data_IF_589521995133
#
_entry.id   IF_589521995133
#
_cell.length_a   1.000
_cell.length_b   1.000
_cell.length_c   1.000
_cell.angle_alpha   90.00
_cell.angle_beta   90.00
_cell.angle_gamma   90.00
#
_symmetry.space_group_name_H-M   'P 1'
#
loop_
_entity.id
_entity.type
_entity.pdbx_description
1 polymer ?
#
# COMPACT_ATOMS: atom_id res chain seq x y z
N UNK A 1 0.37 -13.16 -17.61
CA UNK A 1 -0.40 -11.91 -18.13
C UNK A 1 0.57 -10.89 -18.45
N UNK A 2 1.69 -10.77 -18.48
CA UNK A 2 2.69 -9.88 -18.69
C UNK A 2 3.46 -10.25 -20.04
N UNK A 3 3.54 -11.47 -19.80
CA UNK A 3 4.59 -12.33 -21.27
C UNK A 3 3.83 -12.63 -22.42
N UNK A 4 1.95 -12.69 -21.99
CA UNK A 4 1.09 -12.64 -23.47
C UNK A 4 0.72 -11.09 -24.02
N UNK A 5 0.62 -10.26 -22.85
CA UNK A 5 0.96 -8.99 -23.55
C UNK A 5 2.22 -8.64 -24.48
N UNK A 6 3.04 -8.98 -23.79
CA UNK A 6 4.56 -8.44 -24.88
C UNK A 6 3.92 -9.27 -26.22
N UNK A 7 3.49 -10.27 -26.28
CA UNK A 7 3.11 -11.28 -27.72
C UNK A 7 2.49 -10.94 -28.29
N UNK A 8 1.62 -10.15 -27.41
CA UNK A 8 0.05 -9.67 -28.39
C UNK A 8 0.96 -8.01 -29.12
N UNK A 9 1.56 -7.25 -28.27
CA UNK A 9 2.26 -6.43 -29.09
C UNK A 9 3.10 -6.67 -29.84
N UNK A 10 3.66 -7.29 -29.82
CA UNK A 10 4.97 -8.09 -30.95
C UNK A 10 3.82 -8.20 -32.07
N UNK A 11 2.73 -9.30 -31.63
CA UNK A 11 2.17 -9.56 -33.06
C UNK A 11 1.36 -8.87 -34.07
N UNK A 12 0.69 -7.84 -33.00
CA UNK A 12 -0.23 -6.70 -33.36
C UNK A 12 1.28 -5.38 -34.57
N UNK A 13 2.21 -5.62 -34.18
CA UNK A 13 3.17 -4.65 -34.57
C UNK A 13 4.21 -5.43 -36.07
N UNK A 14 3.80 -7.01 -35.72
CA UNK A 14 4.39 -7.59 -37.00
C UNK A 14 3.04 -7.89 -37.81
N UNK A 15 1.25 -7.72 -37.30
CA UNK A 15 0.53 -7.66 -38.29
C UNK A 15 0.44 -6.37 -39.05
N UNK A 16 0.35 -4.96 -38.51
CA UNK A 16 0.95 -3.61 -39.20
C UNK A 16 1.75 -3.73 -39.92
N UNK A 17 3.39 -4.45 -39.75
CA UNK A 17 4.28 -4.14 -41.13
C UNK A 17 3.31 -5.38 -42.13
N UNK A 18 2.50 -6.15 -42.26
CA UNK A 18 2.33 -7.31 -43.20
C UNK A 18 1.06 -6.58 -43.74
N UNK A 19 0.26 -5.71 -43.19
CA UNK A 19 -0.90 -5.14 -43.61
C UNK A 19 -0.48 -4.10 -44.24
N UNK A 20 -1.98 -3.85 -45.36
CA UNK A 20 -1.76 -2.92 -45.98
C UNK A 20 -1.88 -1.49 -45.47
N UNK A 21 -1.02 -0.55 -46.69
CA UNK A 21 -1.01 0.91 -45.95
C UNK A 21 -2.54 1.26 -45.58
N UNK A 22 -3.60 1.05 -46.58
CA UNK A 22 -5.04 1.22 -46.38
C UNK A 22 -5.93 0.42 -45.30
N UNK A 23 -5.33 -0.37 -44.99
CA UNK A 23 -5.85 -1.22 -43.61
C UNK A 23 -5.37 -0.48 -42.12
N UNK A 24 -4.09 -0.17 -42.15
CA UNK A 24 -2.80 0.81 -40.93
C UNK A 24 -3.83 2.12 -40.98
N UNK A 25 -3.82 2.66 -42.20
CA UNK A 25 -4.79 4.20 -41.76
C UNK A 25 -6.03 4.28 -40.91
N UNK A 26 -6.68 3.69 -40.81
CA UNK A 26 -7.95 3.51 -40.24
C UNK A 26 -7.45 3.31 -38.72
N UNK A 27 -6.47 2.96 -38.37
CA UNK A 27 -6.02 2.47 -37.05
C UNK A 27 -5.39 3.32 -35.95
N UNK A 28 -4.93 4.12 -37.50
CA UNK A 28 -4.17 5.63 -36.69
C UNK A 28 -4.43 6.00 -35.44
N UNK A 29 -5.66 6.37 -35.49
CA UNK A 29 -5.90 7.10 -34.28
C UNK A 29 -6.30 6.25 -32.59
N UNK A 30 -6.31 5.10 -32.93
CA UNK A 30 -5.87 3.95 -31.71
C UNK A 30 -4.65 3.66 -31.17
N UNK A 31 -3.71 4.07 -32.75
CA UNK A 31 -1.96 3.38 -32.42
C UNK A 31 -1.45 5.55 -31.58
N UNK A 32 -2.37 6.50 -32.50
CA UNK A 32 -1.97 7.37 -31.33
C UNK A 32 -2.44 7.76 -30.00
N UNK A 33 -3.13 7.10 -29.55
CA UNK A 33 -3.55 6.88 -28.22
C UNK A 33 -3.29 6.07 -27.55
N UNK A 34 -2.81 5.15 -27.51
CA UNK A 34 -1.29 4.33 -27.03
C UNK A 34 -0.27 5.23 -26.91
N UNK A 35 -0.08 5.49 -28.04
CA UNK A 35 1.27 6.32 -28.02
C UNK A 35 1.65 7.83 -27.06
N UNK A 36 0.83 8.90 -26.74
CA UNK A 36 0.25 9.55 -26.60
C UNK A 36 0.14 9.13 -24.74
N UNK A 37 -0.37 8.39 -24.58
CA UNK A 37 -0.39 7.47 -23.20
C UNK A 37 0.58 7.14 -22.45
N UNK A 38 1.85 7.03 -23.17
CA UNK A 38 2.89 6.18 -22.90
C UNK A 38 4.16 7.21 -23.24
N UNK A 39 4.16 8.02 -23.98
CA UNK A 39 5.26 8.48 -24.46
C UNK A 39 5.18 10.18 -24.05
N UNK A 40 6.00 10.74 -23.68
CA UNK A 40 5.98 12.21 -23.12
C UNK A 40 5.77 13.27 -24.41
N UNK A 41 5.18 14.09 -24.00
CA UNK A 41 4.99 15.13 -25.55
C UNK A 41 5.92 15.63 -25.79
N UNK A 42 7.05 16.17 -25.14
CA UNK A 42 8.21 16.33 -25.56
C UNK A 42 9.25 15.33 -27.01
N UNK A 43 8.80 14.02 -27.35
CA UNK A 43 9.50 12.95 -27.25
C UNK A 43 9.79 12.93 -28.93
N UNK A 44 10.48 13.53 -29.79
CA UNK A 44 10.34 13.20 -31.22
C UNK A 44 9.79 12.29 -31.49
N UNK A 45 9.80 11.05 -31.30
CA UNK A 45 9.26 9.87 -32.29
C UNK A 45 7.51 10.36 -32.04
N UNK A 46 7.13 10.66 -30.55
CA UNK A 46 5.51 11.05 -30.50
C UNK A 46 5.23 12.45 -31.63
N UNK A 47 6.30 13.35 -31.42
CA UNK A 47 5.35 14.89 -32.43
C UNK A 47 5.69 14.04 -33.90
N UNK A 48 6.53 13.08 -34.79
CA UNK A 48 6.42 12.50 -35.82
C UNK A 48 4.98 11.36 -36.27
N UNK A 49 4.36 11.08 -35.25
CA UNK A 49 3.52 9.99 -35.24
C UNK A 49 2.39 11.11 -35.64
N UNK A 50 2.29 12.28 -34.54
CA UNK A 50 1.18 13.19 -34.19
C UNK A 50 1.33 14.34 -35.95
N UNK A 51 2.00 14.51 -36.58
CA UNK A 51 1.88 15.13 -37.72
C UNK A 51 1.93 14.11 -39.04
N UNK A 52 2.24 12.94 -38.72
CA UNK A 52 1.52 11.94 -40.30
C UNK A 52 0.24 11.75 -39.41
N UNK A 53 -0.49 11.55 -38.74
CA UNK A 53 -1.31 11.38 -38.27
C UNK A 53 -2.66 12.49 -38.78
N UNK A 54 -2.01 13.58 -38.57
CA UNK A 54 -2.79 15.04 -38.73
C UNK A 54 -2.94 15.05 -40.19
N UNK A 55 -1.62 14.99 -41.36
CA UNK A 55 -1.32 15.02 -42.58
C UNK A 55 -2.46 14.20 -43.64
N UNK A 56 -2.78 12.38 -42.68
CA UNK A 56 -3.79 11.68 -43.16
C UNK A 56 -5.00 12.13 -42.61
N UNK A 57 -5.35 12.72 -41.29
CA UNK A 57 -6.68 13.29 -41.14
C UNK A 57 -7.06 14.53 -42.55
N UNK A 58 -6.05 14.92 -42.52
CA UNK A 58 -6.57 16.44 -42.91
C UNK A 58 -6.88 16.07 -44.71
N UNK A 59 -6.51 14.90 -44.94
CA UNK A 59 -6.48 14.25 -46.56
C UNK A 59 -5.45 14.66 -46.94
N UNK A 60 -4.48 15.53 -46.67
CA UNK A 60 -3.18 16.25 -47.17
C UNK A 60 -2.22 15.18 -47.49
N UNK A 61 -1.77 14.12 -47.00
CA UNK A 61 -1.28 12.77 -47.47
C UNK A 61 -1.35 11.71 -47.07
N UNK A 62 -1.22 10.81 -47.70
CA UNK A 62 -1.54 9.36 -47.67
C UNK A 62 -0.40 8.94 -47.08
N UNK A 63 -0.50 7.72 -46.05
CA UNK A 63 0.39 7.06 -45.30
C UNK A 63 1.48 6.05 -46.36
N UNK A 64 2.77 6.89 -45.91
CA UNK A 64 3.82 5.83 -47.01
C UNK A 64 4.63 4.87 -46.21
N UNK A 65 5.21 3.59 -46.96
CA UNK A 65 6.20 3.14 -46.44
C UNK A 65 7.19 3.68 -45.20
N UNK A 66 7.69 4.53 -45.64
CA UNK A 66 9.13 5.15 -44.64
C UNK A 66 8.08 5.56 -43.19
N UNK A 67 6.80 6.14 -42.91
CA UNK A 67 5.97 6.40 -42.72
C UNK A 67 5.40 5.47 -41.45
N UNK A 68 5.06 4.36 -41.85
CA UNK A 68 4.78 3.20 -41.76
C UNK A 68 6.25 2.71 -40.45
N UNK A 69 7.10 2.54 -40.92
CA UNK A 69 8.20 1.94 -40.09
C UNK A 69 8.49 3.17 -39.12
N UNK A 70 7.85 4.43 -38.89
CA UNK A 70 8.06 5.23 -37.92
C UNK A 70 7.25 5.29 -36.90
N UNK A 71 6.02 4.90 -37.50
CA UNK A 71 4.32 4.24 -36.62
C UNK A 71 5.46 3.62 -35.89
N UNK A 72 5.53 2.16 -36.69
CA UNK A 72 5.69 0.95 -35.69
C UNK A 72 6.96 1.47 -34.85
N UNK A 73 8.06 1.98 -34.89
CA UNK A 73 8.96 1.96 -33.84
C UNK A 73 8.73 2.91 -33.19
N UNK A 74 7.52 4.31 -33.33
CA UNK A 74 7.51 4.79 -32.38
C UNK A 74 5.95 4.07 -31.35
N UNK A 75 5.29 2.77 -31.94
CA UNK A 75 4.21 2.39 -31.32
C UNK A 75 5.16 1.52 -30.27
N UNK A 76 6.16 0.61 -30.55
CA UNK A 76 6.81 -0.19 -30.02
C UNK A 76 7.63 0.67 -28.77
N UNK A 77 8.05 1.88 -28.88
CA UNK A 77 8.83 2.28 -27.48
C UNK A 77 7.63 2.83 -26.80
N UNK A 78 6.58 3.04 -27.12
CA UNK A 78 5.15 3.04 -26.71
C UNK A 78 4.84 1.95 -25.54
N UNK A 79 5.25 1.36 -26.37
CA UNK A 79 4.67 -0.30 -25.60
C UNK A 79 6.14 -0.84 -24.57
N UNK A 80 6.86 -0.40 -25.10
CA UNK A 80 8.17 -0.88 -23.79
C UNK A 80 7.94 0.15 -22.78
N UNK A 81 7.55 1.38 -22.94
CA UNK A 81 7.25 2.34 -21.71
C UNK A 81 5.90 1.83 -20.77
N UNK A 82 5.37 1.31 -21.49
CA UNK A 82 3.86 0.75 -20.63
C UNK A 82 4.17 -0.33 -19.72
N UNK A 83 5.07 -1.22 -20.54
CA UNK A 83 5.51 -2.45 -19.78
C UNK A 83 6.62 -1.99 -18.63
N UNK A 84 7.61 -1.24 -18.75
CA UNK A 84 8.07 -0.43 -17.74
C UNK A 84 7.57 -0.04 -16.94
N UNK A 85 6.54 0.57 -16.64
CA UNK A 85 5.71 0.80 -15.99
C UNK A 85 4.77 0.19 -14.61
N UNK A 86 4.42 -0.95 -15.80
CA UNK A 86 3.46 -2.03 -14.86
C UNK A 86 4.08 -2.84 -15.06
N UNK A 87 5.77 -3.37 -14.58
CA UNK A 87 6.66 -4.04 -13.63
C UNK A 87 6.49 -3.74 -12.80
N UNK A 88 7.15 -2.11 -12.52
CA UNK A 88 7.55 -1.31 -11.29
C UNK A 88 5.80 -2.10 -10.34
N UNK A 89 4.63 -1.28 -10.82
CA UNK A 89 4.34 -1.70 -10.25
C UNK A 89 3.90 -2.86 -9.57
N UNK A 90 3.92 -4.06 -10.35
CA UNK A 90 3.67 -5.81 -9.97
C UNK A 90 4.88 -6.03 -8.58
N UNK A 91 6.13 -5.31 -9.11
CA UNK A 91 7.32 -5.66 -8.24
C UNK A 91 7.17 -4.87 -7.01
N UNK A 92 6.71 -3.73 -6.89
CA UNK A 92 6.09 -3.09 -6.00
C UNK A 92 4.90 -4.04 -4.74
N UNK A 93 3.52 -4.16 -5.45
CA UNK A 93 2.97 -4.94 -4.93
C UNK A 93 3.13 -6.73 -4.39
N UNK A 94 4.14 -7.06 -4.98
CA UNK A 94 4.65 -8.35 -4.75
C UNK A 94 5.61 -8.26 -3.59
N UNK A 95 7.03 -7.17 -3.56
CA UNK A 95 7.53 -6.56 -2.37
C UNK A 95 6.22 -6.47 -0.80
N UNK A 96 5.35 -5.91 -1.50
CA UNK A 96 4.21 -5.13 -0.26
C UNK A 96 3.72 -6.70 0.25
N UNK A 97 3.35 -7.41 -0.92
CA UNK A 97 2.55 -8.64 -0.23
C UNK A 97 3.41 -9.95 0.53
N UNK A 98 4.50 -9.68 -0.15
CA UNK A 98 5.62 -10.74 0.90
C UNK A 98 6.06 -9.98 2.29
N UNK A 99 6.25 -8.94 2.45
CA UNK A 99 6.56 -7.90 3.51
C UNK A 99 5.27 -8.59 4.53
N UNK A 100 4.16 -8.25 3.79
CA UNK A 100 3.10 -8.18 4.48
C UNK A 100 2.21 -9.66 5.07
N UNK A 101 3.43 -10.93 4.65
CA UNK A 101 3.05 -12.00 4.85
C UNK A 101 3.83 -12.48 5.85
N UNK A 102 5.19 -11.48 5.62
CA UNK A 102 5.97 -12.09 6.86
C UNK A 102 5.97 -11.25 8.23
N UNK A 103 5.16 -10.22 8.28
CA UNK A 103 4.83 -9.95 9.53
C UNK A 103 3.55 -10.16 9.87
N UNK A 104 2.60 -11.35 9.43
CA UNK A 104 1.96 -11.87 9.87
C UNK A 104 2.48 -12.72 10.30
N UNK A 105 2.97 -13.70 9.74
CA UNK A 105 3.82 -14.30 10.62
C UNK A 105 4.66 -14.54 11.80
N UNK A 106 5.15 -13.17 11.69
CA UNK A 106 6.09 -12.54 13.28
C UNK A 106 4.77 -12.04 14.00
N UNK A 107 3.35 -11.76 13.37
CA UNK A 107 2.33 -11.36 14.55
C UNK A 107 2.01 -12.84 15.28
N UNK A 108 1.56 -13.85 14.06
CA UNK A 108 1.26 -15.52 14.64
C UNK A 108 2.24 -16.05 15.52
N UNK A 109 3.51 -15.60 15.53
CA UNK A 109 4.85 -16.41 15.89
C UNK A 109 5.43 -15.06 17.56
N UNK A 110 4.52 -13.71 17.60
CA UNK A 110 4.48 -13.27 18.54
C UNK A 110 3.08 -14.14 19.67
N UNK A 111 2.06 -14.49 18.89
CA UNK A 111 0.74 -14.77 19.84
C UNK A 111 1.28 -15.94 20.68
N UNK A 112 2.08 -16.58 19.47
CA UNK A 112 2.44 -18.18 19.75
C UNK A 112 3.49 -17.96 21.07
N UNK A 113 4.50 -17.43 20.78
CA UNK A 113 5.64 -17.00 21.98
C UNK A 113 4.48 -16.69 23.58
N UNK A 114 3.77 -15.82 23.43
CA UNK A 114 3.26 -15.03 24.35
C UNK A 114 2.43 -16.46 25.54
N UNK A 115 1.51 -17.19 24.27
CA UNK A 115 1.31 -18.48 24.73
C UNK A 115 1.78 -19.18 25.45
N UNK A 116 2.73 -19.55 24.59
CA UNK A 116 3.96 -20.96 25.29
C UNK A 116 5.44 -20.58 26.58
N UNK A 117 5.27 -18.89 26.44
CA UNK A 117 6.21 -18.01 26.97
C UNK A 117 5.54 -16.59 27.89
N UNK A 118 4.31 -17.26 28.82
CA UNK A 118 4.30 -15.91 29.35
C UNK A 118 4.48 -14.76 30.05
N UNK A 119 5.92 -15.01 30.39
CA UNK A 119 6.78 -14.13 30.62
C UNK A 119 7.83 -13.80 30.01
N UNK A 120 7.76 -13.87 28.64
CA UNK A 120 8.47 -13.14 27.96
C UNK A 120 8.14 -11.70 27.31
N UNK A 121 6.63 -11.65 27.54
CA UNK A 121 5.98 -10.50 26.83
C UNK A 121 5.11 -10.11 28.03
N UNK A 122 5.37 -9.41 28.66
CA UNK A 122 4.31 -9.22 29.89
C UNK A 122 3.47 -7.74 29.56
N UNK A 123 2.14 -8.19 29.17
CA UNK A 123 0.79 -7.68 29.34
C UNK A 123 -0.01 -6.60 30.15
N UNK A 124 0.25 -7.74 31.34
CA UNK A 124 -0.66 -7.19 32.50
C UNK A 124 0.36 -6.37 33.59
N UNK A 125 -0.19 -5.04 34.20
CA UNK A 125 0.51 -4.03 35.09
C UNK A 125 -0.15 -4.19 36.48
N UNK A 126 0.93 -3.91 37.16
CA UNK A 126 1.10 -4.09 38.83
C UNK A 126 0.78 -2.59 39.17
N UNK A 127 -0.34 -1.55 39.34
CA UNK A 127 -0.67 -0.40 39.69
C UNK A 127 -0.75 -0.48 41.28
N UNK A 128 -0.35 0.17 42.35
CA UNK A 128 -0.53 1.17 43.13
C UNK A 128 -1.64 1.26 43.50
N UNK A 129 -2.42 1.25 44.84
CA UNK A 129 -3.64 1.27 45.03
C UNK A 129 -3.48 2.55 46.04
N UNK A 130 -4.35 3.65 46.21
CA UNK A 130 -4.21 4.91 47.47
C UNK A 130 -4.25 4.23 48.78
N UNK A 131 -4.53 3.24 49.23
CA UNK A 131 -4.61 2.59 50.32
C UNK A 131 -3.24 1.92 50.17
N UNK A 132 -2.23 1.61 49.70
CA UNK A 132 -1.19 1.55 49.67
C UNK A 132 -1.02 -0.45 49.41
N UNK A 133 -2.25 -1.00 48.50
CA UNK A 133 -2.31 -2.14 48.00
C UNK A 133 -1.20 -2.36 46.33
N UNK A 134 -1.54 -3.50 46.16
CA UNK A 134 -1.21 -4.01 44.81
C UNK A 134 -2.21 -4.82 44.08
N UNK A 135 -2.50 -4.25 42.80
CA UNK A 135 -3.25 -5.28 42.23
C UNK A 135 -3.11 -5.54 40.63
N UNK A 136 -3.33 -6.83 40.19
CA UNK A 136 -2.56 -7.07 38.78
C UNK A 136 -3.73 -6.88 37.99
N UNK A 137 -3.70 -6.25 36.88
CA UNK A 137 -4.54 -5.98 35.77
C UNK A 137 -4.27 -6.68 34.59
N UNK A 138 -4.93 -7.20 33.77
CA UNK A 138 -4.31 -7.63 32.55
C UNK A 138 -5.63 -7.71 31.20
N UNK A 139 -5.69 -7.79 30.17
CA UNK A 139 -6.34 -7.40 28.90
C UNK A 139 -7.97 -7.58 29.44
N UNK A 140 -7.99 -8.70 30.05
CA UNK A 140 -9.61 -9.93 30.32
C UNK A 140 -9.56 -9.62 31.46
N UNK A 141 -8.87 -9.22 32.59
CA UNK A 141 -9.48 -9.34 34.09
C UNK A 141 -8.52 -8.87 35.05
N UNK A 142 -9.15 -8.50 36.14
CA UNK A 142 -8.47 -7.99 37.31
C UNK A 142 -7.96 -8.82 38.41
N UNK A 143 -7.19 -8.88 39.06
CA UNK A 143 -7.13 -9.87 40.00
C UNK A 143 -6.59 -9.25 41.47
N UNK A 144 -7.07 -9.71 42.85
CA UNK A 144 -6.40 -8.90 43.76
C UNK A 144 -5.02 -9.62 44.08
N UNK A 145 -4.06 -8.74 44.39
CA UNK A 145 -2.61 -9.04 44.56
C UNK A 145 -1.80 -9.09 43.81
N UNK A 146 -0.77 -8.48 43.79
CA UNK A 146 0.57 -8.73 43.11
C UNK A 146 1.67 -8.32 43.32
N UNK A 147 2.78 -8.74 43.40
CA UNK A 147 4.14 -8.24 43.49
C UNK A 147 4.85 -7.54 42.67
N UNK A 148 5.46 -5.81 43.15
CA UNK A 148 6.04 -5.17 42.12
C UNK A 148 7.12 -5.72 41.41
N UNK A 149 8.45 -6.47 42.76
CA UNK A 149 9.30 -7.14 42.40
C UNK A 149 8.98 -8.15 41.34
N UNK A 150 7.85 -8.60 41.12
CA UNK A 150 7.43 -10.06 40.22
C UNK A 150 6.29 -9.69 38.80
N UNK A 151 6.16 -8.81 38.70
CA UNK A 151 5.25 -8.24 37.83
C UNK A 151 4.62 -9.49 37.08
N UNK A 152 4.88 -10.20 36.61
CA UNK A 152 4.88 -11.84 36.31
C UNK A 152 4.01 -12.92 36.96
N UNK A 153 4.37 -12.63 38.37
CA UNK A 153 3.59 -13.84 39.08
C UNK A 153 2.27 -14.19 38.97
N UNK A 154 0.94 -13.51 38.06
CA UNK A 154 -0.02 -14.04 37.54
C UNK A 154 0.68 -14.45 36.16
N UNK A 155 0.99 -15.17 35.21
CA UNK A 155 0.99 -15.83 34.25
C UNK A 155 0.47 -15.31 33.40
N UNK A 156 0.46 -14.09 32.16
CA UNK A 156 -0.47 -13.35 31.38
C UNK A 156 -0.98 -14.65 30.62
N UNK A 157 -2.55 -14.85 30.61
CA UNK A 157 -3.06 -16.16 29.76
C UNK A 157 -3.19 -15.58 28.52
N UNK A 158 -2.65 -17.11 27.73
CA UNK A 158 -2.79 -16.99 26.47
C UNK A 158 -3.73 -16.24 25.22
N UNK A 159 -5.00 -16.29 26.25
CA UNK A 159 -6.18 -15.10 25.43
C UNK A 159 -5.99 -14.17 25.86
N UNK A 160 -5.38 -13.59 26.56
CA UNK A 160 -5.33 -11.48 27.00
C UNK A 160 -4.42 -11.11 25.64
N UNK A 161 -3.12 -12.30 25.39
CA UNK A 161 -2.54 -12.02 23.59
C UNK A 161 -3.52 -12.17 22.66
N UNK A 162 -4.54 -12.99 23.04
CA UNK A 162 -4.91 -13.00 21.44
C UNK A 162 -5.85 -11.80 21.33
N UNK A 163 -6.48 -11.39 22.12
CA UNK A 163 -7.53 -10.16 22.26
C UNK A 163 -6.80 -9.33 22.31
N UNK A 164 -5.52 -8.59 22.98
CA UNK A 164 -5.10 -7.65 22.19
C UNK A 164 -4.24 -7.36 20.74
N UNK A 165 -4.32 -8.63 20.27
CA UNK A 165 -3.58 -8.56 18.68
C UNK A 165 -5.14 -8.07 17.70
N UNK A 166 -6.01 -9.02 18.41
CA UNK A 166 -8.02 -8.97 17.46
C UNK A 166 -8.06 -7.42 17.43
N UNK A 167 -7.56 -7.14 18.55
CA UNK A 167 -8.07 -5.49 18.70
C UNK A 167 -6.87 -4.78 17.93
N UNK A 168 -5.53 -4.58 18.04
CA UNK A 168 -4.90 -4.38 17.01
C UNK A 168 -5.10 -4.25 15.24
N UNK A 169 -5.74 -5.69 14.93
CA UNK A 169 -6.11 -5.89 13.85
C UNK A 169 -7.59 -5.36 13.03
N UNK A 170 -8.26 -5.21 14.46
CA UNK A 170 -9.68 -4.84 14.26
C UNK A 170 -9.34 -2.76 13.95
N UNK A 171 -8.53 -2.76 14.73
CA UNK A 171 -8.03 -1.43 14.74
C UNK A 171 -6.97 -0.52 13.43
N UNK A 172 -6.36 -1.61 12.93
CA UNK A 172 -5.79 -1.07 11.52
C UNK A 172 -7.13 -1.39 10.83
N UNK A 173 -7.93 -2.62 10.68
CA UNK A 173 -9.17 -2.94 9.61
C UNK A 173 -9.88 -1.52 9.24
N UNK A 174 -10.13 -0.48 10.54
CA UNK A 174 -10.74 0.49 10.42
C UNK A 174 -9.76 1.47 9.56
N UNK A 175 -8.30 1.60 9.80
CA UNK A 175 -7.51 2.19 8.79
C UNK A 175 -7.54 2.10 7.93
N UNK A 176 -7.35 0.80 7.62
CA UNK A 176 -7.32 0.41 6.28
C UNK A 176 -8.79 0.82 5.19
N UNK A 177 -10.03 0.22 5.78
CA UNK A 177 -11.48 0.49 5.43
C UNK A 177 -11.76 1.97 5.17
N UNK A 178 -11.23 3.11 5.84
CA UNK A 178 -11.41 4.36 5.86
C UNK A 178 -9.97 5.00 4.54
N UNK A 179 -9.06 4.27 4.31
CA UNK A 179 -8.42 4.42 3.24
C UNK A 179 -8.99 4.34 1.81
N UNK A 180 -9.37 2.63 1.79
CA UNK A 180 -10.43 2.43 0.77
C UNK A 180 -11.51 2.95 0.25
N UNK A 181 -12.24 3.36 1.09
CA UNK A 181 -13.11 4.37 0.82
C UNK A 181 -13.20 5.27 0.24
N UNK A 182 -12.04 6.18 -0.10
CA UNK A 182 -11.36 8.01 -0.80
C UNK A 182 -11.53 7.31 -1.75
N UNK A 183 -11.26 6.09 -2.07
CA UNK A 183 -10.55 5.46 -3.65
C UNK A 183 -11.70 5.89 -4.73
N UNK A 184 -11.50 6.24 -5.20
CA UNK A 184 -12.25 6.15 -6.60
C UNK A 184 -11.80 5.11 -7.80
N UNK A 185 -12.31 4.62 -8.28
CA UNK A 185 -12.47 3.12 -9.11
C UNK A 185 -11.02 3.14 -9.89
N UNK A 186 -10.04 2.27 -9.24
CA UNK A 186 -8.99 1.75 -9.95
C UNK A 186 -8.87 1.01 -11.39
N UNK A 187 -8.24 1.35 -12.30
CA UNK A 187 -8.78 1.16 -13.81
C UNK A 187 -7.22 0.16 -13.53
N UNK A 188 -6.26 -0.02 -12.78
CA UNK A 188 -5.03 -0.61 -12.93
C UNK A 188 -4.99 -2.31 -11.99
N UNK A 189 -4.83 -3.26 -13.10
CA UNK A 189 -5.42 -4.31 -12.80
C UNK A 189 -4.29 -5.29 -11.32
N UNK A 190 -3.42 -4.30 -11.31
CA UNK A 190 -3.10 -4.52 -9.88
C UNK A 190 -3.54 -3.62 -9.10
N UNK A 191 -4.30 -4.17 -7.76
CA UNK A 191 -4.72 -3.75 -6.87
C UNK A 191 -3.72 -3.36 -5.86
N UNK A 192 -2.88 -2.22 -6.16
CA UNK A 192 -1.75 -1.43 -4.77
C UNK A 192 -2.86 -1.35 -3.77
N UNK A 193 -3.51 -0.59 -3.72
CA UNK A 193 -4.35 -0.48 -2.76
C UNK A 193 -5.21 -1.43 -1.76
N UNK A 194 -5.37 -2.28 -2.06
CA UNK A 194 -5.42 -3.59 -1.59
C UNK A 194 -4.44 -4.27 -0.86
N UNK A 195 -3.06 -4.22 -1.49
CA UNK A 195 -1.81 -4.51 -1.33
C UNK A 195 -1.08 -4.02 0.25
N UNK A 196 -1.68 -2.84 0.11
CA UNK A 196 -1.30 -1.84 1.18
C UNK A 196 -2.59 -1.69 2.46
N UNK A 197 -3.44 -2.03 2.21
CA UNK A 197 -4.38 -2.29 2.91
C UNK A 197 -4.46 -3.57 3.53
N UNK A 198 -4.19 -4.66 3.14
CA UNK A 198 -3.88 -5.94 3.73
C UNK A 198 -2.28 -5.91 4.32
N UNK A 199 -1.07 -4.96 4.31
CA UNK A 199 0.20 -4.67 4.85
C UNK A 199 -0.12 -4.09 6.08
N UNK A 200 -1.47 -3.47 6.40
CA UNK A 200 -2.38 -2.55 7.67
C UNK A 200 -2.61 -3.90 8.82
N UNK A 201 -3.16 -4.48 8.35
CA UNK A 201 -3.43 -5.77 9.14
C UNK A 201 -2.62 -6.21 10.37
N UNK A 202 -1.42 -6.89 9.62
CA UNK A 202 -0.70 -7.59 10.48
C UNK A 202 0.09 -6.06 11.23
N UNK A 203 0.91 -5.12 10.48
CA UNK A 203 1.13 -4.07 11.24
C UNK A 203 0.20 -4.19 12.46
N UNK A 204 -0.63 -3.82 12.65
CA UNK A 204 -1.83 -2.94 13.72
C UNK A 204 -1.59 -4.06 14.81
N UNK A 205 -1.81 -5.44 14.53
CA UNK A 205 -1.62 -6.70 15.26
C UNK A 205 -0.39 -6.65 15.93
N UNK A 206 0.70 -6.11 15.16
CA UNK A 206 1.82 -6.04 16.09
C UNK A 206 1.73 -4.90 17.00
N UNK A 207 1.69 -3.57 16.53
CA UNK A 207 1.94 -2.04 17.25
C UNK A 207 1.16 -2.37 18.57
N UNK A 208 -0.12 -2.86 18.24
CA UNK A 208 -1.06 -3.09 19.91
C UNK A 208 -0.17 -4.04 20.81
N UNK A 209 0.50 -5.00 21.08
CA UNK A 209 0.76 -5.71 22.07
C UNK A 209 2.47 -4.75 22.56
N UNK A 210 3.23 -4.36 21.13
CA UNK A 210 4.46 -3.42 20.88
C UNK A 210 4.29 -1.64 21.77
N UNK A 211 2.92 -1.45 21.51
CA UNK A 211 2.61 -0.31 22.48
C UNK A 211 2.22 -0.65 23.92
N UNK A 212 1.78 -1.39 24.57
CA UNK A 212 1.58 -1.74 25.45
C UNK A 212 3.01 -1.94 26.44
N UNK A 213 4.45 -3.06 25.83
CA UNK A 213 5.28 -2.59 26.33
C UNK A 213 5.65 -1.78 26.28
N UNK A 214 5.86 -0.65 25.57
CA UNK A 214 5.91 0.88 25.14
C UNK A 214 5.64 1.42 26.91
N UNK A 215 4.31 1.49 26.91
CA UNK A 215 4.18 1.44 28.91
C UNK A 215 4.34 1.05 29.71
N UNK A 216 4.55 -0.58 29.52
CA UNK A 216 5.64 -1.40 31.01
C UNK A 216 7.21 -0.41 30.62
N UNK A 217 7.63 -0.33 29.69
CA UNK A 217 9.14 -0.10 29.93
C UNK A 217 9.26 1.52 30.32
N UNK A 218 8.23 1.82 30.92
CA UNK A 218 8.00 3.41 31.31
C UNK A 218 8.55 4.14 30.32
N UNK A 219 8.60 4.31 28.72
CA UNK A 219 8.91 5.41 27.58
C UNK A 219 7.93 6.35 27.96
N UNK A 220 7.06 5.95 28.52
CA UNK A 220 6.09 7.42 28.70
C UNK A 220 6.06 8.31 29.98
N UNK A 221 6.53 8.97 30.21
CA UNK A 221 6.01 10.04 31.59
C UNK A 221 4.99 9.91 32.19
N UNK A 222 4.48 9.53 33.46
CA UNK A 222 3.38 9.90 33.72
C UNK A 222 2.49 8.53 33.30
N UNK A 223 2.48 7.37 32.73
CA UNK A 223 1.54 6.11 31.95
C UNK A 223 2.90 4.96 32.09
N UNK A 224 2.75 4.43 32.95
CA UNK A 224 3.34 3.18 33.45
C UNK A 224 2.75 2.16 34.26
N UNK A 225 1.65 2.16 34.82
CA UNK A 225 0.53 1.85 35.25
C UNK A 225 -0.72 1.99 34.55
N UNK A 226 -1.47 0.68 34.01
CA UNK A 226 -2.86 0.45 33.89
C UNK A 226 -3.68 -0.09 35.09
N UNK A 227 -4.64 0.72 35.36
CA UNK A 227 -5.72 0.75 36.57
C UNK A 227 -6.92 0.04 36.12
N UNK A 228 -7.48 -0.29 35.09
CA UNK A 228 -7.90 -1.02 34.65
C UNK A 228 -8.03 -1.87 33.35
N UNK A 229 -8.83 -3.41 33.22
CA UNK A 229 -8.61 -3.65 31.57
C UNK A 229 -9.28 -2.85 30.89
N UNK A 230 -9.85 -2.12 31.08
CA UNK A 230 -10.72 -0.88 30.14
C UNK A 230 -9.54 0.00 29.33
N UNK A 231 -8.95 0.32 30.34
CA UNK A 231 -7.93 0.84 29.89
C UNK A 231 -6.70 0.28 28.81
N UNK A 232 -6.34 -0.63 29.39
CA UNK A 232 -5.65 -1.90 28.77
C UNK A 232 -6.26 -1.75 27.43
N UNK A 233 -6.99 -2.27 27.19
CA UNK A 233 -7.48 -2.26 25.74
C UNK A 233 -7.78 -1.15 25.05
N UNK A 234 -8.29 0.18 25.58
CA UNK A 234 -8.53 1.58 25.35
C UNK A 234 -7.28 1.64 24.65
N UNK A 235 -6.09 1.55 25.10
CA UNK A 235 -4.46 2.13 24.70
C UNK A 235 -3.85 1.12 23.60
N UNK A 236 -4.42 -0.54 23.42
CA UNK A 236 -4.29 -1.84 22.15
C UNK A 236 -5.18 -1.01 21.48
N UNK A 237 -5.82 -0.46 21.13
CA UNK A 237 -7.06 0.68 20.29
C UNK A 237 -5.96 1.59 19.42
N UNK A 238 -5.64 2.18 20.51
CA UNK A 238 -4.83 3.47 20.16
C UNK A 238 -3.40 3.06 19.72
N UNK A 239 -2.43 2.17 19.95
CA UNK A 239 -1.75 1.49 19.14
C UNK A 239 -1.80 1.21 18.22
N UNK A 240 -2.52 0.34 18.13
CA UNK A 240 -3.47 -0.50 16.54
C UNK A 240 -3.44 0.63 15.65
N UNK A 241 -4.38 1.48 15.95
CA UNK A 241 -4.86 2.48 14.98
C UNK A 241 -3.34 3.61 14.72
N UNK A 242 -2.38 3.71 15.77
CA UNK A 242 -1.10 4.70 15.59
C UNK A 242 -0.16 3.67 14.68
N UNK A 243 -0.35 2.76 14.18
CA UNK A 243 0.58 1.77 13.00
C UNK A 243 0.36 3.15 11.50
N UNK A 244 -0.26 3.87 11.75
CA UNK A 244 -0.06 4.90 10.60
C UNK A 244 1.02 6.23 10.29
N UNK A 245 1.45 5.63 11.39
CA UNK A 245 2.71 6.37 11.33
C UNK A 245 4.09 5.84 10.97
N UNK A 246 3.83 3.97 11.09
CA UNK A 246 4.36 3.70 10.41
C UNK A 246 4.80 3.26 8.57
N UNK A 247 3.53 3.07 8.36
CA UNK A 247 3.31 2.97 7.41
C UNK A 247 3.04 3.94 6.47
N UNK A 248 3.35 4.96 6.65
CA UNK A 248 2.74 6.22 6.13
C UNK A 248 4.08 6.69 4.66
N UNK A 249 5.28 5.84 4.98
CA UNK A 249 6.37 5.66 3.99
C UNK A 249 6.19 4.70 3.25
N UNK A 250 5.29 3.61 2.67
CA UNK A 250 5.12 2.50 1.87
C UNK A 250 4.01 3.10 1.53
N UNK A 251 2.71 4.28 2.09
CA UNK A 251 1.65 4.67 1.11
C UNK A 251 1.97 5.85 0.45
N UNK A 252 2.83 6.54 1.09
CA UNK A 252 3.61 7.78 -0.18
C UNK A 252 4.43 6.86 -1.36
N UNK A 253 5.04 5.97 -1.06
CA UNK A 253 5.90 5.41 -2.15
C UNK A 253 5.04 5.09 -2.88
N UNK A 254 3.89 4.49 -2.43
CA UNK A 254 2.74 3.86 -3.24
C UNK A 254 1.95 5.07 -4.66
N UNK A 255 1.96 6.13 -4.03
CA UNK A 255 1.66 7.28 -4.53
C UNK A 255 2.29 8.17 -5.34
N UNK A 256 3.58 7.91 -5.59
CA UNK A 256 4.75 7.68 -6.32
C UNK A 256 4.82 6.78 -7.52
N UNK A 257 4.62 5.59 -7.29
CA UNK A 257 4.30 5.06 -8.50
C UNK A 257 3.41 4.70 -9.21
N UNK A 258 2.45 5.22 -8.53
CA UNK A 258 0.92 5.13 -9.04
C UNK A 258 0.25 6.40 -10.36
N UNK A 259 1.30 7.65 -9.64
CA UNK A 259 1.14 8.92 -10.33
C UNK A 259 2.29 9.45 -10.81
N UNK A 260 2.40 9.11 -11.90
CA UNK A 260 3.24 9.86 -13.61
C UNK A 260 2.62 9.48 -14.94
N UNK A 261 1.55 9.98 -15.11
CA UNK A 261 1.20 9.80 -16.42
C UNK A 261 2.02 11.09 -17.54
N UNK A 262 2.66 10.53 -18.79
CA UNK A 262 3.35 11.33 -19.41
C UNK A 262 2.56 12.69 -19.51
N UNK A 263 2.54 13.64 -19.02
CA UNK A 263 1.90 14.63 -19.22
C UNK A 263 0.10 14.62 -18.84
N UNK A 264 0.16 14.76 -17.94
CA UNK A 264 -1.24 15.01 -17.22
C UNK A 264 -1.56 16.38 -16.89
N UNK A 265 -2.48 16.77 -17.45
CA UNK A 265 -2.44 18.26 -16.76
C UNK A 265 -2.37 18.67 -15.46
N UNK A 266 -1.15 19.18 -15.67
CA UNK A 266 -0.80 19.87 -14.09
C UNK A 266 -1.68 21.45 -13.66
N UNK A 267 -2.74 21.06 -12.77
CA UNK A 267 -3.82 21.75 -12.26
C UNK A 267 -2.37 22.11 -11.19
N UNK A 268 -2.15 23.59 -11.57
CA UNK A 268 -1.65 24.77 -11.21
C UNK A 268 -2.87 25.01 -10.14
N UNK A 269 -3.07 24.97 -8.62
CA UNK A 269 -4.05 25.38 -7.87
C UNK A 269 -3.22 26.97 -7.73
N UNK A 270 -3.32 28.09 -8.07
CA UNK A 270 -3.74 29.20 -8.26
C UNK A 270 -4.18 29.50 -6.79
N UNK A 271 -3.30 29.87 -6.02
CA UNK A 271 -4.27 30.12 -4.56
C UNK A 271 -4.64 31.40 -4.39
N UNK A 272 -5.58 31.67 -5.11
CA UNK A 272 -5.87 33.37 -4.73
C UNK A 272 -6.08 34.21 -3.71
N UNK A 273 -5.64 35.08 -3.40
CA UNK A 273 -5.17 35.48 -2.06
C UNK A 273 -6.39 36.63 -2.12
N UNK A 274 -7.50 36.55 -0.84
CA UNK A 274 -8.17 37.99 -1.02
C UNK A 274 -7.44 38.96 -0.50
N UNK A 275 -7.93 39.78 -1.18
CA UNK A 275 -7.99 41.47 -0.30
C UNK A 275 -8.89 41.81 0.65
#
# INVERSE_FOLDING_TARGET
MAVAQIHFDAAFILYLRAASLAETAPMMPAILGTVRENLPSNDLRRKAVESIAEGISAKKSTLTESDRETVLDTLAAANQARTTKTIRIRDFVRIVSIVSLLLTAVAVGVAALGAYRPTAVPLCFVPQTPAGGYFTVCPLGVASGGDPAFPNTRATDPADYLVVQIIGLVSAGLAAATALHQMRGSTTPYNVSLALAALKLPTGALTAPLGLLFIHGGFIPGLSALDSSAQVIAWAIVFGYSQQILTRLVDNQAKSILGDPPDGPKVTTKHANPA
#
